data_IF_456511992608
#
_entry.id   IF_456511992608
#
_cell.length_a   1.000
_cell.length_b   1.000
_cell.length_c   1.000
_cell.angle_alpha   90.00
_cell.angle_beta   90.00
_cell.angle_gamma   90.00
#
_symmetry.space_group_name_H-M   'P 1'
#
loop_
_entity.id
_entity.type
_entity.pdbx_description
1 polymer ?
#
# COMPACT_ATOMS: atom_id res chain seq x y z
N UNK A 1 19.66 20.75 3.65
CA UNK A 1 19.77 19.46 3.78
C UNK A 1 18.68 18.49 3.59
N UNK A 2 18.99 17.73 2.41
CA UNK A 2 17.68 16.78 1.79
C UNK A 2 17.40 15.59 2.90
N UNK A 3 16.72 15.86 3.81
CA UNK A 3 16.76 14.28 4.49
C UNK A 3 16.28 13.77 3.49
N UNK A 4 17.28 12.63 3.50
CA UNK A 4 16.90 11.63 2.77
C UNK A 4 15.74 10.80 3.14
N UNK A 5 14.76 10.77 2.68
CA UNK A 5 13.21 9.57 3.03
C UNK A 5 13.86 8.43 2.98
N UNK A 6 15.17 8.24 3.04
CA UNK A 6 15.31 6.67 2.63
C UNK A 6 16.77 6.41 3.37
N UNK A 7 16.69 6.93 4.60
CA UNK A 7 17.53 7.18 5.96
C UNK A 7 18.31 5.82 6.06
N UNK A 8 19.89 5.82 5.66
CA UNK A 8 20.68 4.73 5.69
C UNK A 8 22.08 4.63 4.96
N UNK A 9 23.07 3.81 5.15
CA UNK A 9 24.19 3.96 4.45
C UNK A 9 24.10 3.26 3.05
N UNK A 10 24.07 3.74 2.08
CA UNK A 10 23.41 3.62 0.66
C UNK A 10 24.74 3.16 -0.18
N UNK A 11 25.68 3.41 0.19
CA UNK A 11 27.12 3.21 -0.20
C UNK A 11 27.60 1.91 -1.06
N UNK A 12 26.75 0.91 -0.43
CA UNK A 12 26.83 -0.85 -1.16
C UNK A 12 25.62 -0.77 -1.84
N UNK A 13 24.78 0.20 -2.08
CA UNK A 13 23.81 -0.20 -3.16
C UNK A 13 23.85 0.05 -4.57
N UNK A 14 23.49 -0.74 -5.30
CA UNK A 14 23.96 -0.80 -6.63
C UNK A 14 21.99 -0.22 -7.43
N UNK A 15 22.63 0.80 -8.44
CA UNK A 15 22.28 1.21 -9.31
C UNK A 15 22.31 0.85 -10.61
N UNK A 16 20.67 0.47 -11.40
CA UNK A 16 20.26 -0.11 -13.08
C UNK A 16 21.32 0.67 -13.59
N UNK A 17 21.39 -0.35 -14.29
CA UNK A 17 21.68 0.39 -16.02
C UNK A 17 21.24 1.12 -16.31
N UNK A 18 22.04 2.60 -16.97
CA UNK A 18 21.38 3.82 -17.70
C UNK A 18 20.54 3.11 -18.92
N UNK A 19 19.03 3.88 -19.19
CA UNK A 19 18.50 3.70 -20.36
C UNK A 19 17.54 2.51 -20.07
N UNK A 20 17.51 1.44 -18.81
CA UNK A 20 16.54 0.88 -18.35
C UNK A 20 14.96 1.11 -18.87
N UNK A 21 14.14 0.59 -18.63
CA UNK A 21 12.63 0.93 -18.73
C UNK A 21 12.54 0.46 -17.27
N UNK A 22 11.18 0.74 -16.69
CA UNK A 22 10.99 0.19 -15.35
C UNK A 22 11.00 -0.80 -14.84
N UNK A 23 10.40 -1.49 -16.07
CA UNK A 23 10.38 -3.21 -15.57
C UNK A 23 11.40 -3.72 -15.39
N UNK A 24 12.64 -3.08 -16.27
CA UNK A 24 14.13 -3.79 -16.28
C UNK A 24 14.82 -3.32 -15.13
N UNK A 25 14.53 -2.48 -14.10
CA UNK A 25 14.76 -1.69 -13.10
C UNK A 25 16.11 -3.13 -12.05
N UNK A 26 15.32 -4.33 -12.21
CA UNK A 26 16.01 -5.27 -10.98
C UNK A 26 16.99 -6.40 -11.79
N UNK A 27 16.66 -6.13 -13.46
CA UNK A 27 17.51 -7.31 -13.95
C UNK A 27 19.19 -7.04 -13.71
N UNK A 28 19.49 -8.19 -13.45
CA UNK A 28 20.85 -8.40 -12.78
C UNK A 28 21.47 -9.56 -14.15
N UNK A 29 22.81 -9.61 -14.15
CA UNK A 29 23.59 -11.03 -15.56
C UNK A 29 24.57 -11.29 -14.71
N UNK A 30 24.46 -12.97 -14.08
CA UNK A 30 24.12 -13.77 -15.35
C UNK A 30 22.14 -13.60 -14.76
N UNK A 31 21.07 -14.25 -15.95
CA UNK A 31 20.07 -14.66 -16.04
C UNK A 31 20.01 -15.67 -14.73
N UNK A 32 19.98 -16.72 -14.85
CA UNK A 32 19.57 -17.34 -13.26
C UNK A 32 20.26 -16.69 -12.02
N UNK A 33 20.76 -15.93 -11.91
CA UNK A 33 20.72 -15.23 -10.62
C UNK A 33 20.12 -14.33 -10.37
N UNK A 34 19.47 -13.79 -11.70
CA UNK A 34 18.08 -12.77 -12.01
C UNK A 34 16.70 -13.64 -11.50
N UNK A 35 16.48 -14.54 -12.10
CA UNK A 35 15.46 -15.64 -11.31
C UNK A 35 15.67 -15.95 -10.39
N UNK A 36 16.49 -16.94 -9.17
CA UNK A 36 16.59 -16.84 -7.76
C UNK A 36 16.51 -16.03 -7.57
N UNK A 37 17.35 -14.60 -7.52
CA UNK A 37 16.48 -13.20 -6.79
C UNK A 37 15.40 -13.61 -6.68
N UNK A 38 15.07 -13.15 -8.15
CA UNK A 38 13.52 -12.54 -8.30
C UNK A 38 12.49 -13.92 -7.43
N UNK A 39 12.73 -14.84 -7.40
CA UNK A 39 11.51 -15.95 -7.02
C UNK A 39 12.20 -16.08 -5.53
N UNK A 40 12.94 -15.75 -4.90
CA UNK A 40 13.13 -15.52 -3.59
C UNK A 40 12.62 -13.84 -3.25
N UNK A 41 12.88 -12.78 -3.87
CA UNK A 41 11.84 -11.67 -3.26
C UNK A 41 10.52 -11.89 -3.61
N UNK A 42 10.17 -12.83 -4.94
CA UNK A 42 8.30 -12.94 -4.85
C UNK A 42 7.55 -13.68 -3.59
N UNK A 43 8.65 -14.61 -2.87
CA UNK A 43 8.57 -15.39 -1.27
C UNK A 43 8.60 -14.93 -0.40
N UNK A 44 9.51 -13.74 -0.46
CA UNK A 44 9.59 -12.75 0.63
C UNK A 44 8.01 -11.70 0.53
N UNK A 45 7.72 -10.99 -0.61
CA UNK A 45 6.49 -10.44 -0.97
C UNK A 45 5.27 -11.47 -0.46
N UNK A 46 5.29 -12.20 -0.92
CA UNK A 46 4.33 -13.49 -0.65
C UNK A 46 4.00 -13.74 1.15
N UNK A 47 5.05 -14.53 1.91
CA UNK A 47 4.88 -14.22 2.79
C UNK A 47 4.58 -12.80 4.16
N UNK A 48 5.65 -12.04 3.14
CA UNK A 48 5.38 -10.79 3.98
C UNK A 48 3.75 -9.98 3.78
N UNK A 49 3.19 -9.98 2.81
CA UNK A 49 1.91 -9.80 2.81
C UNK A 49 1.40 -10.80 3.67
N UNK A 50 0.96 -12.04 3.60
CA UNK A 50 0.43 -12.57 4.07
C UNK A 50 0.13 -13.16 5.97
N UNK A 51 1.58 -12.19 6.29
CA UNK A 51 1.97 -11.99 7.71
C UNK A 51 1.84 -10.79 8.32
N UNK A 52 2.29 -9.84 7.69
CA UNK A 52 2.43 -8.18 7.89
C UNK A 52 1.09 -7.82 7.60
N UNK A 53 -0.16 -8.21 6.95
CA UNK A 53 -1.06 -7.25 6.69
C UNK A 53 -2.30 -7.92 8.30
N UNK A 54 -2.12 -9.33 8.47
CA UNK A 54 -3.01 -9.77 9.67
C UNK A 54 -2.29 -9.55 10.90
N UNK A 55 -1.12 -9.21 10.72
CA UNK A 55 -0.47 -9.08 12.23
C UNK A 55 -0.52 -7.61 12.33
N UNK A 56 -0.27 -6.56 11.09
CA UNK A 56 -0.39 -5.20 11.59
C UNK A 56 -1.61 -4.74 12.37
N UNK A 57 -2.73 -5.63 11.23
CA UNK A 57 -4.26 -5.17 11.26
C UNK A 57 -4.76 -5.66 12.95
N UNK A 58 -4.24 -6.81 13.45
CA UNK A 58 -4.44 -7.23 14.44
C UNK A 58 -3.76 -6.39 15.39
N UNK A 59 -2.82 -5.89 15.39
CA UNK A 59 -1.75 -4.86 16.39
C UNK A 59 -2.54 -3.97 16.53
N UNK A 60 -2.99 -3.38 15.61
CA UNK A 60 -3.81 -1.89 15.61
C UNK A 60 -5.34 -2.09 16.38
N UNK A 61 -5.85 -3.29 16.05
CA UNK A 61 -7.35 -3.38 16.35
C UNK A 61 -6.97 -3.84 18.19
N UNK A 62 -6.12 -4.60 18.14
CA UNK A 62 -5.43 -4.46 19.63
C UNK A 62 -5.06 -3.10 20.15
N UNK A 63 -4.39 -2.44 19.93
CA UNK A 63 -4.55 -1.06 20.50
C UNK A 63 -5.73 -0.22 20.31
N UNK A 64 -6.35 -0.25 19.48
CA UNK A 64 -7.63 0.81 19.82
C UNK A 64 -8.62 -0.19 20.91
N UNK A 65 -8.84 -1.27 20.73
CA UNK A 65 -9.66 -2.37 22.34
C UNK A 65 -9.40 -2.01 23.28
N UNK A 66 -7.71 -1.72 23.63
CA UNK A 66 -7.47 -1.23 24.87
C UNK A 66 -7.54 0.68 24.97
N UNK A 67 -7.94 1.60 23.90
CA UNK A 67 -7.78 2.85 24.43
C UNK A 67 -9.31 2.95 24.35
N UNK A 68 -10.05 2.27 23.78
CA UNK A 68 -11.54 2.31 24.45
C UNK A 68 -12.01 1.37 25.71
N UNK A 69 -10.92 0.97 26.27
CA UNK A 69 -11.34 0.44 27.67
C UNK A 69 -11.71 -0.71 27.55
N UNK A 70 -11.61 -1.59 26.31
CA UNK A 70 -11.31 -2.62 26.76
C UNK A 70 -12.95 -3.39 26.31
N UNK A 71 -13.67 -3.07 25.46
CA UNK A 71 -15.14 -3.05 25.44
C UNK A 71 -15.37 -4.88 24.91
N UNK A 72 -15.96 -5.64 25.52
CA UNK A 72 -16.17 -7.05 25.25
C UNK A 72 -15.12 -7.65 25.32
N UNK A 73 -15.28 -8.68 24.86
CA UNK A 73 -14.29 -10.13 24.16
C UNK A 73 -13.46 -9.06 22.95
N UNK A 74 -12.03 -9.06 22.87
CA UNK A 74 -11.58 -8.79 21.64
C UNK A 74 -11.68 -9.71 20.56
N UNK A 75 -11.91 -10.56 20.87
CA UNK A 75 -12.70 -11.76 19.52
C UNK A 75 -13.89 -11.17 18.93
N UNK A 76 -14.50 -10.33 19.59
CA UNK A 76 -15.83 -9.86 19.34
C UNK A 76 -15.31 -8.35 18.64
N UNK A 77 -15.13 -7.51 19.32
CA UNK A 77 -14.58 -6.59 18.59
C UNK A 77 -13.79 -6.40 17.88
N UNK A 78 -12.82 -7.16 17.16
CA UNK A 78 -12.26 -7.73 16.62
C UNK A 78 -12.86 -7.96 14.63
N UNK A 79 -13.79 -8.82 14.98
CA UNK A 79 -15.11 -9.19 14.20
C UNK A 79 -16.06 -8.03 13.92
N UNK A 80 -16.62 -7.54 14.65
CA UNK A 80 -17.34 -5.93 14.27
C UNK A 80 -16.30 -5.26 13.36
N UNK A 81 -15.30 -5.05 13.77
CA UNK A 81 -14.15 -3.93 13.12
C UNK A 81 -13.87 -4.41 11.82
N UNK A 82 -13.53 -6.05 11.88
CA UNK A 82 -13.24 -6.65 10.27
C UNK A 82 -14.84 -6.28 9.03
N UNK A 83 -15.67 -6.48 10.16
CA UNK A 83 -17.56 -5.95 9.21
C UNK A 83 -17.54 -4.84 8.69
N UNK A 84 -16.29 -3.64 9.67
CA UNK A 84 -16.44 -2.70 9.25
C UNK A 84 -17.92 -1.40 9.92
N UNK A 85 -18.06 -2.50 10.60
CA UNK A 85 -18.98 -1.84 12.04
C UNK A 85 -18.44 -0.54 12.94
N UNK A 86 -17.00 -0.65 12.85
CA UNK A 86 -16.43 -0.10 13.80
C UNK A 86 -15.50 1.56 12.43
N UNK A 87 -15.35 2.27 12.62
CA UNK A 87 -14.18 3.00 12.07
C UNK A 87 -12.60 2.45 12.13
N UNK A 88 -12.28 2.00 13.51
CA UNK A 88 -11.18 1.53 13.69
C UNK A 88 -11.13 0.37 12.75
N UNK A 89 -11.91 -0.25 12.11
CA UNK A 89 -11.98 -1.12 11.12
C UNK A 89 -11.45 -0.69 10.12
N UNK A 90 -11.85 -0.16 9.46
CA UNK A 90 -11.10 0.89 7.89
C UNK A 90 -9.96 1.06 8.39
N UNK A 91 -9.41 1.74 9.47
CA UNK A 91 -8.31 2.61 9.84
C UNK A 91 -7.65 1.41 9.88
N UNK A 92 -7.89 0.22 10.83
CA UNK A 92 -6.81 -0.53 10.86
C UNK A 92 -5.94 -1.62 9.62
N UNK A 93 -7.40 -1.28 9.02
CA UNK A 93 -7.39 -2.21 7.24
C UNK A 93 -6.63 -1.66 6.43
N UNK A 94 -6.74 -0.20 6.07
CA UNK A 94 -5.89 0.46 5.50
C UNK A 94 -4.53 0.75 5.54
N UNK A 95 -4.31 0.80 6.81
CA UNK A 95 -3.13 1.50 7.44
C UNK A 95 -1.90 0.22 7.21
N UNK A 96 -2.92 -1.42 7.65
CA UNK A 96 -2.11 -2.89 7.31
C UNK A 96 -2.10 -2.72 5.94
N UNK A 97 -2.40 -2.32 4.84
CA UNK A 97 -2.02 -2.24 3.74
C UNK A 97 -1.07 -1.18 3.47
N UNK A 98 -1.17 -0.32 3.94
CA UNK A 98 -0.49 0.77 3.65
C UNK A 98 1.05 0.63 4.07
N UNK A 99 1.52 -0.90 5.10
CA UNK A 99 2.36 -1.25 5.35
C UNK A 99 3.30 -2.06 4.68
N UNK A 100 2.52 -2.45 2.97
CA UNK A 100 3.02 -3.33 1.97
C UNK A 100 4.09 -2.20 1.39
N UNK A 101 4.23 -0.63 1.46
CA UNK A 101 5.06 0.34 1.74
C UNK A 101 6.34 0.32 1.98
N UNK A 102 6.38 -0.18 3.47
CA UNK A 102 7.74 -0.93 4.03
C UNK A 102 8.01 -2.05 3.57
N UNK A 103 7.22 -3.05 3.25
CA UNK A 103 7.71 -4.21 3.12
C UNK A 103 8.49 -3.99 1.50
N UNK A 104 7.86 -3.31 0.42
CA UNK A 104 8.74 -3.06 -0.37
C UNK A 104 9.78 -2.32 -0.70
N UNK A 105 9.95 -1.75 0.09
CA UNK A 105 11.03 -0.27 0.47
C UNK A 105 12.24 -1.99 1.03
N UNK A 106 11.79 -2.49 2.20
CA UNK A 106 12.52 -3.71 2.56
C UNK A 106 13.05 -4.26 1.90
N UNK A 107 12.02 -4.99 0.95
CA UNK A 107 12.26 -5.99 -0.50
C UNK A 107 13.63 -5.22 -0.77
N UNK A 108 13.46 -4.32 -1.48
CA UNK A 108 14.25 -3.83 -2.31
C UNK A 108 15.35 -3.68 -1.54
N UNK A 109 15.76 -3.42 -0.48
CA UNK A 109 17.01 -3.20 -0.09
C UNK A 109 17.75 -3.90 0.37
N UNK A 110 16.94 -5.08 0.83
CA UNK A 110 17.85 -6.05 1.73
C UNK A 110 17.82 -7.50 0.88
N UNK A 111 16.98 -7.96 -0.08
CA UNK A 111 16.98 -8.74 -0.98
C UNK A 111 17.56 -8.47 -2.50
N UNK A 112 16.91 -7.34 -2.62
CA UNK A 112 17.92 -7.17 -4.24
C UNK A 112 18.91 -6.30 -4.08
N UNK A 113 18.79 -5.62 -2.98
CA UNK A 113 20.50 -4.48 -2.41
C UNK A 113 20.15 -3.37 -3.80
N UNK A 114 18.79 -2.87 -4.43
CA UNK A 114 18.35 -1.59 -4.59
C UNK A 114 18.33 -0.50 -3.96
N UNK A 115 18.17 0.65 -3.91
CA UNK A 115 17.79 2.15 -3.82
C UNK A 115 16.39 1.85 -3.62
N UNK A 116 15.17 1.76 -2.30
CA UNK A 116 13.97 1.87 -2.50
C UNK A 116 13.23 2.52 -3.50
N UNK A 117 14.36 4.18 -3.63
CA UNK A 117 13.82 5.51 -4.32
C UNK A 117 13.00 5.06 -6.42
N UNK A 118 13.90 3.53 -6.68
CA UNK A 118 14.05 2.95 -7.80
C UNK A 118 12.58 2.30 -7.72
N UNK A 119 11.53 1.92 -6.72
CA UNK A 119 9.79 2.14 -7.16
C UNK A 119 8.89 2.85 -6.86
N UNK A 120 9.58 3.71 -6.84
CA UNK A 120 9.05 5.28 -6.98
C UNK A 120 8.92 5.99 -8.61
N UNK A 121 9.74 5.41 -9.33
CA UNK A 121 9.61 6.31 -10.68
C UNK A 121 11.19 6.43 -11.16
N UNK A 122 11.29 5.96 -12.41
CA UNK A 122 12.68 6.07 -13.24
C UNK A 122 13.31 7.30 -13.28
N UNK A 123 12.46 8.09 -13.11
CA UNK A 123 12.39 9.92 -12.91
C UNK A 123 12.29 10.46 -11.75
N UNK A 124 13.28 11.00 -11.26
CA UNK A 124 13.24 11.78 -9.82
C UNK A 124 11.61 12.61 -9.82
N UNK A 125 10.65 12.37 -8.71
CA UNK A 125 9.26 13.21 -8.43
C UNK A 125 8.12 12.44 -8.20
N UNK A 126 7.02 12.59 -7.65
CA UNK A 126 5.72 12.56 -7.06
C UNK A 126 5.25 13.37 -7.99
N UNK A 127 4.35 13.23 -9.04
CA UNK A 127 3.68 14.37 -9.91
C UNK A 127 2.23 14.70 -9.11
N UNK A 128 2.35 15.91 -8.39
CA UNK A 128 1.71 15.98 -7.19
C UNK A 128 -0.17 16.58 -8.29
N UNK A 129 0.30 17.52 -9.14
CA UNK A 129 -0.74 18.18 -10.18
C UNK A 129 -1.75 16.98 -10.88
N UNK A 130 -1.00 16.08 -11.39
CA UNK A 130 -1.53 14.89 -11.79
C UNK A 130 -2.36 14.14 -10.68
N UNK A 131 -2.06 13.89 -9.93
CA UNK A 131 -2.12 13.04 -8.80
C UNK A 131 -4.00 13.48 -8.05
N UNK A 132 -3.19 14.74 -7.84
CA UNK A 132 -4.59 15.88 -7.57
C UNK A 132 -5.86 15.76 -8.81
N UNK A 133 -5.28 15.79 -9.58
CA UNK A 133 -6.30 15.80 -10.85
C UNK A 133 -7.17 14.11 -11.12
N UNK A 134 -5.75 13.19 -11.32
CA UNK A 134 -6.41 11.86 -10.87
C UNK A 134 -8.03 11.68 -9.35
N UNK A 135 -7.08 12.34 -8.58
CA UNK A 135 -8.56 12.34 -7.28
C UNK A 135 -9.57 13.04 -7.54
N UNK A 136 -9.71 14.00 -7.89
CA UNK A 136 -10.80 14.58 -8.20
C UNK A 136 -11.72 14.37 -9.29
N UNK A 137 -10.81 13.36 -10.25
CA UNK A 137 -11.77 12.32 -11.24
C UNK A 137 -12.45 11.16 -10.81
N UNK A 138 -11.77 10.85 -9.83
CA UNK A 138 -11.95 9.71 -8.90
C UNK A 138 -13.54 9.89 -8.11
N UNK A 139 -13.06 11.36 -7.65
CA UNK A 139 -14.22 11.66 -6.79
C UNK A 139 -15.89 11.61 -7.67
N UNK A 140 -16.02 12.12 -8.66
CA UNK A 140 -16.95 12.20 -9.44
C UNK A 140 -17.75 10.96 -10.23
N UNK A 141 -16.36 10.03 -10.49
CA UNK A 141 -16.78 8.74 -11.24
C UNK A 141 -17.53 8.18 -10.05
N UNK A 142 -16.59 7.89 -8.56
CA UNK A 142 -16.79 6.93 -7.80
C UNK A 142 -18.21 7.22 -7.30
N UNK A 143 -18.84 8.57 -7.17
CA UNK A 143 -20.14 9.19 -6.70
C UNK A 143 -21.36 9.16 -8.07
N UNK A 144 -21.01 9.23 -8.94
CA UNK A 144 -21.58 8.87 -10.51
C UNK A 144 -21.69 7.39 -10.73
N UNK A 145 -20.75 6.10 -10.70
CA UNK A 145 -21.42 4.75 -9.89
C UNK A 145 -22.15 4.72 -8.86
N UNK A 146 -21.87 5.13 -7.72
CA UNK A 146 -22.86 4.93 -6.60
C UNK A 146 -24.13 5.01 -7.20
N UNK A 147 -24.34 6.50 -7.72
CA UNK A 147 -25.72 7.24 -7.91
C UNK A 147 -26.28 6.11 -9.36
N UNK A 148 -25.74 6.07 -9.97
CA UNK A 148 -26.32 5.41 -11.23
C UNK A 148 -26.85 4.13 -10.44
N UNK A 149 -26.22 3.11 -9.63
CA UNK A 149 -26.44 1.84 -8.93
C UNK A 149 -27.67 2.17 -8.32
N UNK A 150 -27.89 3.30 -7.48
CA UNK A 150 -29.19 3.60 -7.22
C UNK A 150 -30.32 4.15 -7.92
N UNK A 151 -30.01 4.42 -8.70
CA UNK A 151 -31.04 5.12 -9.81
C UNK A 151 -32.46 4.88 -9.78
N UNK A 152 -32.93 3.91 -9.10
CA UNK A 152 -34.14 2.64 -8.70
C UNK A 152 -34.67 3.05 -7.75
N UNK A 153 -33.44 3.07 -6.77
CA UNK A 153 -33.96 3.71 -4.98
C UNK A 153 -34.37 4.76 -4.66
N UNK A 154 -35.55 4.69 -4.08
CA UNK A 154 -35.78 6.19 -3.72
C UNK A 154 -34.40 6.42 -2.66
N UNK A 155 -33.90 7.90 -2.91
CA UNK A 155 -32.65 8.36 -1.91
C UNK A 155 -33.26 8.82 -0.86
N UNK A 156 -32.84 7.93 0.18
CA UNK A 156 -33.28 7.80 1.56
C UNK A 156 -31.81 8.29 2.30
N UNK A 157 -32.29 9.73 3.32
CA UNK A 157 -30.96 10.01 3.89
C UNK A 157 -30.41 9.42 5.19
N UNK A 158 -29.65 8.48 4.88
CA UNK A 158 -29.03 8.02 6.03
C UNK A 158 -27.49 8.00 6.53
N UNK A 159 -27.22 9.10 6.74
CA UNK A 159 -26.34 9.79 6.95
C UNK A 159 -25.65 9.05 8.59
N UNK A 160 -24.98 8.65 9.03
CA UNK A 160 -24.58 7.86 10.29
C UNK A 160 -23.73 9.22 11.30
N UNK A 161 -24.22 9.40 12.27
CA UNK A 161 -23.94 10.90 13.33
C UNK A 161 -22.92 11.17 13.03
N UNK A 162 -21.52 9.70 12.59
CA UNK A 162 -20.38 10.16 13.18
C UNK A 162 -19.76 9.88 11.27
N UNK A 163 -20.08 10.52 10.61
CA UNK A 163 -20.22 10.74 8.69
C UNK A 163 -18.78 11.86 8.53
N UNK A 164 -18.34 12.63 9.91
CA UNK A 164 -17.12 13.36 9.36
C UNK A 164 -16.39 12.75 9.95
N UNK A 165 -16.57 11.94 10.96
CA UNK A 165 -14.90 10.97 11.46
C UNK A 165 -14.41 9.81 10.70
N UNK A 166 -15.68 9.61 9.68
CA UNK A 166 -15.46 8.46 8.50
C UNK A 166 -15.12 9.10 7.52
N UNK A 167 -15.39 10.61 6.94
CA UNK A 167 -14.77 10.97 5.98
C UNK A 167 -13.24 11.57 6.15
N UNK A 168 -13.19 12.11 7.29
CA UNK A 168 -11.47 12.16 7.62
C UNK A 168 -10.87 10.95 7.47
N UNK A 169 -11.38 10.01 8.38
CA UNK A 169 -10.41 8.52 8.32
C UNK A 169 -10.21 7.73 6.96
N UNK A 170 -11.37 8.29 5.68
CA UNK A 170 -10.80 7.84 4.74
C UNK A 170 -9.91 8.57 3.95
N UNK A 171 -10.32 9.99 4.20
CA UNK A 171 -9.25 11.08 3.26
C UNK A 171 -7.60 11.07 3.62
N UNK A 172 -7.61 10.60 5.40
CA UNK A 172 -6.29 10.15 5.73
C UNK A 172 -5.74 9.00 5.35
N UNK A 173 -6.81 7.90 5.39
CA UNK A 173 -6.09 6.25 5.13
C UNK A 173 -6.23 5.65 4.14
N UNK A 174 -7.33 5.89 3.09
CA UNK A 174 -7.27 5.15 1.80
C UNK A 174 -6.14 6.23 1.08
N UNK A 175 -5.17 6.90 1.18
CA UNK A 175 -4.40 7.58 -0.34
C UNK A 175 -3.10 6.59 0.35
N UNK A 176 -3.15 6.15 1.67
CA UNK A 176 -1.86 5.41 2.01
C UNK A 176 -2.44 3.87 1.46
N UNK A 177 -3.41 3.14 1.79
CA UNK A 177 -3.58 1.94 1.14
C UNK A 177 -3.15 1.62 -0.64
N UNK A 178 -4.18 2.86 -0.88
CA UNK A 178 -3.75 3.08 -2.70
C UNK A 178 -2.48 3.29 -2.94
N UNK A 179 -1.02 3.63 -2.19
CA UNK A 179 0.08 3.68 -2.29
C UNK A 179 0.71 2.36 -1.43
N UNK A 180 -0.06 1.17 -1.04
CA UNK A 180 0.59 0.43 -0.66
C UNK A 180 0.80 -0.40 -1.35
N UNK A 181 -0.85 -0.86 -2.20
CA UNK A 181 -1.36 -1.34 -3.40
C UNK A 181 -0.61 -1.19 -4.67
N UNK A 182 -0.14 0.22 -5.13
CA UNK A 182 0.63 0.69 -6.28
C UNK A 182 2.23 0.21 -6.16
N UNK A 183 2.82 -0.02 -4.94
CA UNK A 183 4.15 -0.08 -4.23
C UNK A 183 4.32 -1.46 -4.96
N UNK A 184 3.35 -2.28 -4.11
CA UNK A 184 3.06 -4.24 -4.44
C UNK A 184 3.25 -4.24 -5.87
N UNK A 185 1.87 -4.11 -6.21
CA UNK A 185 1.41 -4.53 -7.33
C UNK A 185 2.34 -4.50 -8.75
N UNK A 186 2.24 -2.83 -8.84
CA UNK A 186 2.67 -2.11 -10.17
C UNK A 186 4.06 -1.29 -9.93
N UNK A 187 4.25 -1.37 -8.83
CA UNK A 187 5.82 -1.65 -8.41
C UNK A 187 6.51 -2.86 -8.59
N UNK A 188 6.49 -3.54 -7.42
CA UNK A 188 7.69 -4.56 -7.26
C UNK A 188 7.26 -5.71 -8.30
N UNK A 189 6.00 -5.85 -8.09
CA UNK A 189 5.55 -7.31 -8.89
C UNK A 189 6.16 -6.73 -10.49
N UNK A 190 6.04 -5.90 -11.07
CA UNK A 190 6.05 -5.67 -12.39
C UNK A 190 7.75 -5.39 -12.49
N UNK A 191 8.24 -5.06 -11.93
CA UNK A 191 9.58 -5.17 -11.98
C UNK A 191 10.27 -6.78 -11.41
N UNK A 192 9.63 -7.93 -11.02
CA UNK A 192 9.96 -9.05 -10.69
C UNK A 192 9.71 -9.78 -11.86
N UNK A 193 8.43 -9.51 -12.68
CA UNK A 193 8.06 -9.66 -14.06
C UNK A 193 8.82 -9.57 -15.05
N UNK A 194 9.52 -8.27 -15.13
CA UNK A 194 10.10 -7.57 -15.79
C UNK A 194 11.84 -8.35 -16.05
N UNK A 195 12.35 -8.53 -14.91
CA UNK A 195 13.35 -9.14 -14.55
C UNK A 195 13.66 -10.95 -14.73
N UNK A 196 12.11 -11.34 -14.32
CA UNK A 196 12.33 -12.99 -15.02
C UNK A 196 12.01 -12.86 -16.71
N UNK A 197 10.89 -12.34 -17.21
CA UNK A 197 10.18 -12.33 -18.20
C UNK A 197 11.00 -11.96 -19.62
N UNK A 198 12.44 -12.36 -19.61
CA UNK A 198 13.18 -11.31 -19.93
C UNK A 198 13.23 -10.76 -21.55
#
# INVERSE_FOLDING_TARGET
MKAALWGGDTSKLTDPKPGTNYAAVLRIDPISDGMVKGLGGLLVALAGYSLLLPGVAWALLGVFWLLRGMPGSFADYRTAALQFELIDGMVATHLAIGSLVVLCMYIMRYVHQRHPRWLCSVQPGFRWRYAVACALVSVVVLNGVYWVSRANDMPTWQASDHLGWWLLAIVLTAPLQAAGEEFLFRGYLLQISGMISR
#
